data_IF_821680826407
#
_entry.id   IF_821680826407
#
_cell.length_a   1.000
_cell.length_b   1.000
_cell.length_c   1.000
_cell.angle_alpha   90.00
_cell.angle_beta   90.00
_cell.angle_gamma   90.00
#
_symmetry.space_group_name_H-M   'P 1'
#
loop_
_entity.id
_entity.type
_entity.pdbx_description
1 polymer ?
#
# COMPACT_ATOMS: atom_id res chain seq x y z
N UNK A 1 -13.35 15.67 6.81
CA UNK A 1 -12.13 14.76 7.25
C UNK A 1 -13.11 14.51 8.25
N UNK A 2 -12.96 13.17 8.85
CA UNK A 2 -13.41 12.06 9.50
C UNK A 2 -13.19 12.55 11.15
N UNK A 3 -14.48 13.01 11.84
CA UNK A 3 -13.94 13.35 13.02
C UNK A 3 -13.91 11.88 14.26
N UNK A 4 -12.91 12.00 15.22
CA UNK A 4 -12.78 11.42 15.83
C UNK A 4 -13.32 11.31 17.29
N UNK A 5 -14.16 11.26 17.87
CA UNK A 5 -14.69 11.32 19.11
C UNK A 5 -14.29 10.49 20.00
N UNK A 6 -13.54 11.31 21.05
CA UNK A 6 -13.11 10.70 22.75
C UNK A 6 -14.55 9.71 22.84
N UNK A 7 -14.83 8.90 23.27
CA UNK A 7 -15.52 8.30 24.42
C UNK A 7 -15.19 7.11 25.51
N UNK A 8 -16.06 7.16 26.54
CA UNK A 8 -15.67 6.94 27.45
C UNK A 8 -14.51 7.35 28.35
N UNK A 9 -13.84 8.23 27.81
CA UNK A 9 -12.22 8.66 28.46
C UNK A 9 -11.54 7.94 27.63
N UNK A 10 -11.67 6.82 26.77
CA UNK A 10 -10.28 6.05 26.29
C UNK A 10 -10.14 6.79 25.28
N UNK A 11 -8.99 7.69 25.19
CA UNK A 11 -8.26 8.26 24.68
C UNK A 11 -7.61 7.38 23.24
N UNK A 12 -7.10 6.43 24.48
CA UNK A 12 -6.22 5.78 23.76
C UNK A 12 -6.92 4.42 22.65
N UNK A 13 -7.75 4.12 22.75
CA UNK A 13 -9.15 3.98 21.96
C UNK A 13 -9.23 4.70 20.68
N UNK A 14 -9.25 5.86 20.97
CA UNK A 14 -9.70 7.25 20.12
C UNK A 14 -7.94 7.53 18.87
N UNK A 15 -6.95 7.30 19.74
CA UNK A 15 -6.13 7.48 18.66
C UNK A 15 -5.24 6.06 18.46
N UNK A 16 -5.96 5.06 18.77
CA UNK A 16 -5.77 3.56 17.81
C UNK A 16 -6.40 3.92 16.24
N UNK A 17 -7.86 4.03 16.62
CA UNK A 17 -8.70 4.70 15.15
C UNK A 17 -7.94 5.39 14.88
N UNK A 18 -7.67 6.96 15.39
CA UNK A 18 -7.09 7.90 14.37
C UNK A 18 -6.05 7.51 13.30
N UNK A 19 -5.13 6.44 13.80
CA UNK A 19 -4.20 5.98 13.62
C UNK A 19 -4.47 4.82 12.40
N UNK A 20 -5.40 4.47 12.58
CA UNK A 20 -6.32 3.35 11.54
C UNK A 20 -6.85 3.95 10.36
N UNK A 21 -7.23 5.13 10.38
CA UNK A 21 -7.74 6.06 9.85
C UNK A 21 -6.97 6.85 8.80
N UNK A 22 -6.15 7.33 9.46
CA UNK A 22 -4.85 8.11 8.86
C UNK A 22 -4.20 7.11 8.10
N UNK A 23 -4.01 6.05 8.09
CA UNK A 23 -2.80 4.84 7.24
C UNK A 23 -3.53 4.43 6.11
N UNK A 24 -5.06 4.39 6.54
CA UNK A 24 -6.28 4.37 5.48
C UNK A 24 -6.33 5.09 3.80
N UNK A 25 -6.50 6.64 4.79
CA UNK A 25 -6.50 7.61 3.89
C UNK A 25 -5.17 7.71 3.17
N UNK A 26 -3.66 7.54 3.60
CA UNK A 26 -2.40 7.48 3.26
C UNK A 26 -2.54 6.69 2.21
N UNK A 27 -2.87 5.32 2.34
CA UNK A 27 -2.88 3.97 1.09
C UNK A 27 -4.06 4.56 0.29
N UNK A 28 -4.68 5.46 0.54
CA UNK A 28 -5.55 5.48 -0.75
C UNK A 28 -5.44 6.87 -1.41
N UNK A 29 -4.79 7.55 -0.76
CA UNK A 29 -4.15 9.01 -1.23
C UNK A 29 -2.54 8.06 -2.72
N UNK A 30 -1.93 7.32 -1.81
CA UNK A 30 -1.20 6.57 -2.46
C UNK A 30 -1.08 5.69 -4.08
N UNK A 31 -2.53 5.01 -3.73
CA UNK A 31 -3.22 4.36 -5.00
C UNK A 31 -3.91 5.25 -5.77
N UNK A 32 -4.70 6.59 -5.65
CA UNK A 32 -4.52 7.55 -6.22
C UNK A 32 -3.29 8.16 -7.10
N UNK A 33 -2.75 8.42 -6.37
CA UNK A 33 -0.95 8.95 -6.91
C UNK A 33 -0.69 7.55 -7.83
N UNK A 34 -0.76 6.36 -7.64
CA UNK A 34 -0.11 5.19 -8.05
C UNK A 34 -0.55 5.40 -9.38
N UNK A 35 -1.48 5.50 -9.49
CA UNK A 35 -2.34 5.66 -11.16
C UNK A 35 -1.47 7.33 -11.99
N UNK A 36 -1.12 8.18 -11.37
CA UNK A 36 0.13 8.87 -11.81
C UNK A 36 0.93 8.75 -11.83
N UNK A 37 1.68 8.16 -11.30
CA UNK A 37 3.32 7.94 -11.30
C UNK A 37 3.32 6.79 -12.38
N UNK A 38 3.23 7.11 -13.57
CA UNK A 38 4.12 6.19 -14.63
C UNK A 38 5.39 5.72 -14.51
N UNK A 39 6.30 6.24 -13.54
CA UNK A 39 7.66 5.70 -13.30
C UNK A 39 7.65 4.52 -12.72
N UNK A 40 6.81 4.25 -11.91
CA UNK A 40 6.52 3.14 -10.52
C UNK A 40 6.20 1.75 -10.94
N UNK A 41 4.91 2.02 -11.99
CA UNK A 41 4.31 0.88 -13.03
C UNK A 41 5.25 0.62 -13.84
N UNK A 42 6.50 1.19 -14.73
CA UNK A 42 7.51 0.59 -15.51
C UNK A 42 8.44 0.04 -14.25
N UNK A 43 8.77 0.45 -13.18
CA UNK A 43 9.66 -0.50 -12.44
C UNK A 43 9.00 -1.75 -11.82
N UNK A 44 7.75 -1.49 -11.46
CA UNK A 44 6.51 -3.09 -11.02
C UNK A 44 6.77 -3.55 -11.83
N UNK A 45 6.09 -3.16 -13.56
CA UNK A 45 6.41 -4.42 -14.51
C UNK A 45 7.48 -4.76 -15.27
N UNK A 46 8.84 -4.07 -14.62
CA UNK A 46 10.20 -4.52 -14.94
C UNK A 46 10.29 -5.77 -13.29
N UNK A 47 9.71 -5.35 -12.26
CA UNK A 47 9.90 -6.52 -11.23
C UNK A 47 9.52 -7.67 -11.63
N UNK A 48 8.40 -7.32 -11.97
CA UNK A 48 7.37 -8.87 -12.78
C UNK A 48 8.01 -9.60 -13.65
N UNK A 49 8.42 -9.00 -15.19
CA UNK A 49 9.13 -9.61 -15.92
C UNK A 49 10.41 -10.31 -15.35
N UNK A 50 10.97 -9.50 -15.05
CA UNK A 50 12.83 -10.08 -14.14
C UNK A 50 12.15 -11.44 -13.14
N UNK A 51 10.79 -11.42 -12.17
CA UNK A 51 10.34 -12.81 -11.75
C UNK A 51 9.97 -13.95 -12.37
N UNK A 52 9.48 -13.46 -13.42
CA UNK A 52 8.61 -14.14 -14.03
C UNK A 52 10.18 -15.26 -14.96
N UNK A 53 11.22 -14.39 -15.75
CA UNK A 53 12.78 -14.74 -16.37
C UNK A 53 13.01 -15.78 -15.38
N UNK A 54 13.37 -15.23 -14.31
CA UNK A 54 14.09 -16.17 -13.20
C UNK A 54 12.84 -17.45 -13.11
N UNK A 55 11.89 -17.45 -13.22
CA UNK A 55 10.84 -18.95 -12.95
C UNK A 55 11.09 -19.42 -13.97
N UNK A 56 10.86 -18.71 -15.33
CA UNK A 56 11.53 -19.75 -16.49
C UNK A 56 12.75 -20.48 -16.45
N UNK A 57 13.73 -19.67 -16.49
CA UNK A 57 15.02 -20.40 -16.26
C UNK A 57 14.99 -21.26 -14.88
N UNK A 58 14.62 -21.32 -13.66
CA UNK A 58 14.67 -22.08 -13.16
C UNK A 58 13.60 -23.31 -13.49
N UNK A 59 12.72 -23.57 -14.35
CA UNK A 59 11.90 -24.39 -14.94
C UNK A 59 12.67 -25.01 -16.00
N UNK A 60 13.69 -24.02 -17.06
CA UNK A 60 14.68 -24.60 -17.72
C UNK A 60 15.60 -25.89 -17.47
N UNK A 61 16.15 -25.21 -16.06
CA UNK A 61 17.12 -26.33 -15.27
C UNK A 61 16.95 -27.23 -14.98
N UNK A 62 15.95 -27.76 -15.01
CA UNK A 62 15.32 -29.26 -14.24
C UNK A 62 15.04 -30.33 -15.48
#
# INVERSE_FOLDING_TARGET
MPKIEVKNDDLELALKKFKRISLEVRRLAQRHEYHLRKGMRLREKQKIAQKKRRKFRSLASH
#
